data_IF_506226905635
#
_entry.id   IF_506226905635
#
_cell.length_a   1.000
_cell.length_b   1.000
_cell.length_c   1.000
_cell.angle_alpha   90.00
_cell.angle_beta   90.00
_cell.angle_gamma   90.00
#
_symmetry.space_group_name_H-M   'P 1'
#
loop_
_entity.id
_entity.type
_entity.pdbx_description
1 polymer ?
#
# COMPACT_ATOMS: atom_id res chain seq x y z
N UNK A 1 -1.32 -14.43 2.53
CA UNK A 1 -1.97 -13.10 2.69
C UNK A 1 -2.85 -12.79 4.28
N UNK A 2 -2.90 -11.85 4.62
CA UNK A 2 -3.53 -11.58 5.61
C UNK A 2 -4.79 -11.09 5.25
N UNK A 3 -5.98 -11.68 5.90
CA UNK A 3 -7.38 -11.49 5.41
C UNK A 3 -7.73 -10.01 5.17
N UNK A 4 -7.08 -9.36 6.25
CA UNK A 4 -7.40 -7.84 7.02
C UNK A 4 -6.93 -6.98 5.83
N UNK A 5 -5.70 -7.47 5.33
CA UNK A 5 -4.89 -6.72 4.02
C UNK A 5 -5.98 -6.80 2.69
N UNK A 6 -6.31 -8.14 2.63
CA UNK A 6 -7.04 -7.89 1.24
C UNK A 6 -8.35 -7.02 1.10
N UNK A 7 -8.77 -6.67 2.46
CA UNK A 7 -9.77 -6.23 2.70
C UNK A 7 -9.98 -4.62 2.87
N UNK A 8 -8.83 -4.55 3.16
CA UNK A 8 -8.03 -2.77 2.93
C UNK A 8 -7.93 -2.46 1.80
N UNK A 9 -7.28 -3.43 0.68
CA UNK A 9 -6.40 -3.30 -0.78
C UNK A 9 -7.90 -2.81 -1.03
N UNK A 10 -9.21 -3.41 -1.20
CA UNK A 10 -10.30 -3.73 -1.56
C UNK A 10 -11.07 -2.57 -1.57
N UNK A 11 -10.75 -1.81 -0.36
CA UNK A 11 -11.38 -0.54 0.25
C UNK A 11 -10.47 0.89 -0.52
N UNK A 12 -9.00 0.75 -0.58
CA UNK A 12 -8.36 1.43 -1.55
C UNK A 12 -8.58 1.05 -2.54
N UNK A 13 -9.26 0.25 -3.40
CA UNK A 13 -9.46 0.54 -4.98
C UNK A 13 -10.82 0.50 -5.09
N UNK A 14 -11.91 1.02 -4.31
CA UNK A 14 -13.35 1.38 -4.35
C UNK A 14 -13.08 3.00 -4.24
N UNK A 15 -12.49 3.48 -3.18
CA UNK A 15 -12.11 4.42 -2.61
C UNK A 15 -11.42 5.72 -3.96
N UNK A 16 -10.20 4.87 -5.28
CA UNK A 16 -9.22 5.43 -6.20
C UNK A 16 -10.17 5.14 -7.18
N UNK A 17 -11.53 4.07 -7.40
CA UNK A 17 -12.54 3.93 -8.26
C UNK A 17 -13.05 5.34 -8.15
N UNK A 18 -14.03 5.70 -6.93
CA UNK A 18 -15.13 6.50 -6.64
C UNK A 18 -14.60 8.26 -7.58
N UNK A 19 -13.11 8.51 -6.46
CA UNK A 19 -12.66 9.95 -6.39
C UNK A 19 -12.60 9.92 -8.06
N UNK A 20 -12.22 8.81 -8.89
CA UNK A 20 -11.55 9.28 -9.89
C UNK A 20 -12.93 9.03 -11.17
N UNK A 21 -14.07 9.18 -10.52
CA UNK A 21 -15.17 8.69 -11.52
C UNK A 21 -15.63 10.22 -10.70
N UNK A 22 -15.84 11.00 -9.88
CA UNK A 22 -15.78 11.61 -9.83
C UNK A 22 -14.83 13.41 -10.51
N UNK A 23 -13.86 13.20 -10.58
CA UNK A 23 -12.98 13.90 -11.17
C UNK A 23 -13.41 13.46 -12.71
N UNK A 24 -13.43 12.79 -13.20
CA UNK A 24 -13.95 12.67 -15.30
C UNK A 24 -15.11 13.20 -15.12
N UNK A 25 -16.19 13.28 -14.33
CA UNK A 25 -17.31 13.98 -14.52
C UNK A 25 -17.27 15.61 -14.47
N UNK A 26 -16.38 16.06 -13.37
CA UNK A 26 -15.75 17.01 -12.82
C UNK A 26 -14.84 17.76 -14.32
N UNK A 27 -14.14 16.78 -14.65
CA UNK A 27 -13.25 17.80 -15.94
C UNK A 27 -14.16 17.95 -17.24
N UNK A 28 -15.05 17.25 -17.12
CA UNK A 28 -16.15 16.94 -18.58
C UNK A 28 -16.96 18.20 -18.90
N UNK A 29 -16.99 19.19 -17.38
CA UNK A 29 -17.62 20.45 -17.58
C UNK A 29 -16.91 21.45 -17.42
N UNK A 30 -15.54 21.39 -17.49
CA UNK A 30 -14.91 22.18 -17.48
C UNK A 30 -13.88 22.65 -19.09
N UNK A 31 -13.50 23.86 -19.27
CA UNK A 31 -12.94 24.09 -20.12
C UNK A 31 -11.29 24.71 -20.12
N UNK A 32 -11.83 25.20 -18.64
CA UNK A 32 -10.51 26.00 -17.77
C UNK A 32 -9.25 25.28 -17.01
N UNK A 33 -7.89 25.34 -17.29
CA UNK A 33 -6.13 24.88 -17.19
C UNK A 33 -6.89 24.36 -15.85
N UNK A 34 -7.33 26.06 -14.84
CA UNK A 34 -7.24 25.90 -12.96
C UNK A 34 -8.36 25.28 -12.67
N UNK A 35 -9.62 24.86 -13.21
CA UNK A 35 -9.75 23.71 -12.95
C UNK A 35 -10.09 22.75 -13.01
N UNK A 36 -9.38 21.84 -14.29
CA UNK A 36 -9.06 20.59 -14.24
C UNK A 36 -7.78 20.67 -12.98
N UNK A 37 -7.13 21.88 -12.85
CA UNK A 37 -5.63 21.85 -11.36
C UNK A 37 -6.84 21.56 -10.42
N UNK A 38 -7.85 21.76 -9.96
CA UNK A 38 -8.19 22.15 -8.76
C UNK A 38 -9.17 20.53 -8.22
N UNK A 39 -9.78 20.13 -9.52
CA UNK A 39 -10.19 19.26 -9.22
C UNK A 39 -9.60 18.05 -9.50
N UNK A 40 -7.77 17.57 -10.08
CA UNK A 40 -6.76 16.55 -9.68
C UNK A 40 -6.23 16.73 -8.47
N UNK A 41 -6.36 17.73 -7.91
CA UNK A 41 -5.92 18.15 -6.47
C UNK A 41 -6.96 17.59 -5.25
N UNK A 42 -8.34 18.05 -5.96
CA UNK A 42 -9.22 17.20 -4.80
C UNK A 42 -9.46 15.96 -5.12
N UNK A 43 -9.23 15.06 -5.70
CA UNK A 43 -9.38 13.51 -6.26
C UNK A 43 -8.10 12.89 -5.40
N UNK A 44 -7.02 13.74 -5.63
CA UNK A 44 -5.63 12.70 -4.96
C UNK A 44 -5.45 13.47 -3.61
N UNK A 45 -6.39 14.37 -3.07
CA UNK A 45 -6.41 15.02 -1.90
C UNK A 45 -7.06 13.68 -0.78
N UNK A 46 -8.81 13.40 -1.13
CA UNK A 46 -9.07 12.95 -0.92
C UNK A 46 -8.55 11.11 -1.32
N UNK A 47 -8.39 10.56 -1.92
CA UNK A 47 -7.21 9.46 -2.45
C UNK A 47 -6.49 8.83 -0.82
N UNK A 48 -5.28 10.27 -0.85
CA UNK A 48 -4.42 10.48 0.02
C UNK A 48 -5.28 10.58 1.57
N UNK A 49 -5.88 11.13 1.88
CA UNK A 49 -6.74 11.30 3.11
C UNK A 49 -7.25 9.74 3.61
N UNK A 50 -8.22 9.06 2.37
CA UNK A 50 -8.89 7.70 3.00
C UNK A 50 -7.36 7.01 3.11
N UNK A 51 -6.46 6.96 1.76
CA UNK A 51 -5.16 5.48 1.82
C UNK A 51 -5.01 5.65 3.44
N UNK A 52 -4.55 6.86 4.12
CA UNK A 52 -3.95 6.98 5.58
C UNK A 52 -4.65 6.84 6.54
N UNK A 53 -5.88 6.91 6.42
CA UNK A 53 -6.95 6.00 7.55
C UNK A 53 -6.74 4.72 7.00
N UNK A 54 -6.81 3.97 6.07
CA UNK A 54 -6.79 2.39 5.78
C UNK A 54 -5.73 2.28 6.35
N UNK A 55 -4.41 2.51 6.28
CA UNK A 55 -3.19 2.02 7.00
C UNK A 55 -3.07 2.24 7.87
N UNK A 56 -3.58 2.73 9.02
CA UNK A 56 -3.76 3.24 10.09
C UNK A 56 -4.53 1.59 10.84
N UNK A 57 -5.69 1.33 10.30
CA UNK A 57 -6.19 0.23 10.76
C UNK A 57 -5.84 -0.93 10.13
N UNK A 58 -5.12 -1.02 9.30
CA UNK A 58 -4.57 -2.49 8.68
C UNK A 58 -2.86 -2.43 9.80
N UNK A 59 -2.17 -1.56 9.87
CA UNK A 59 -1.53 -1.39 11.08
C UNK A 59 -2.15 -2.17 12.40
N UNK A 60 -3.10 -1.18 13.11
CA UNK A 60 -3.59 -1.64 14.35
C UNK A 60 -4.35 -3.19 14.13
N UNK A 61 -5.12 -3.65 13.20
CA UNK A 61 -5.25 -4.91 13.03
C UNK A 61 -3.84 -5.93 13.00
N UNK A 62 -2.98 -5.56 12.07
CA UNK A 62 -1.28 -6.28 12.16
C UNK A 62 -1.13 -6.56 13.52
N UNK A 63 -1.37 -5.52 14.29
CA UNK A 63 -0.42 -6.03 15.58
C UNK A 63 -1.48 -6.10 16.69
N UNK A 64 -2.85 -6.27 16.03
CA UNK A 64 -3.35 -7.49 17.02
C UNK A 64 -3.37 -8.47 16.72
N UNK A 65 -3.19 -9.20 15.52
CA UNK A 65 -3.38 -10.48 14.82
C UNK A 65 -2.47 -10.88 15.29
N UNK A 66 -0.86 -10.10 15.65
CA UNK A 66 0.67 -10.48 15.78
C UNK A 66 0.50 -10.69 17.64
N UNK A 67 -0.02 -9.79 18.25
CA UNK A 67 0.49 -9.83 19.67
C UNK A 67 -1.30 -10.28 20.64
N UNK A 68 -2.54 -10.16 19.98
CA UNK A 68 -3.64 -9.95 20.67
C UNK A 68 -4.21 -9.49 21.70
N UNK A 69 -3.26 -8.14 21.37
CA UNK A 69 -3.69 -6.97 22.01
C UNK A 69 -4.24 -5.66 21.04
N UNK A 70 -4.69 -4.49 21.51
CA UNK A 70 -5.14 -3.69 20.96
C UNK A 70 -4.07 -2.97 20.05
N UNK A 71 -4.39 -2.20 18.63
CA UNK A 71 -2.70 -1.84 18.43
C UNK A 71 -2.74 -0.39 18.72
N UNK A 72 -1.51 0.30 18.81
CA UNK A 72 -0.91 1.32 19.64
C UNK A 72 -0.54 2.39 18.55
N UNK A 73 -1.04 1.82 17.16
CA UNK A 73 -0.08 2.89 16.36
C UNK A 73 -1.26 4.09 16.08
N UNK A 74 -0.26 5.22 15.85
CA UNK A 74 -1.30 6.58 15.18
C UNK A 74 -0.94 6.97 14.10
N UNK A 75 -1.84 8.16 13.44
CA UNK A 75 -1.17 8.55 12.23
C UNK A 75 -0.05 9.24 12.15
N UNK A 76 0.34 9.21 13.13
CA UNK A 76 2.33 9.97 13.22
C UNK A 76 3.05 8.63 12.90
N UNK A 77 2.76 7.44 13.52
CA UNK A 77 3.27 6.29 12.78
C UNK A 77 3.15 5.81 10.66
N UNK A 78 1.87 6.31 10.45
CA UNK A 78 2.01 5.97 9.28
C UNK A 78 2.14 7.34 8.51
N UNK A 79 2.35 8.63 9.27
CA UNK A 79 2.75 9.57 8.29
C UNK A 79 4.31 9.30 7.82
N UNK A 80 5.21 8.75 9.28
CA UNK A 80 7.08 8.70 9.07
C UNK A 80 7.08 7.45 8.27
N UNK A 81 6.16 6.28 7.99
CA UNK A 81 6.22 5.21 7.04
C UNK A 81 6.26 6.17 5.83
N UNK A 82 5.04 6.84 5.58
CA UNK A 82 4.94 7.61 4.28
C UNK A 82 6.32 8.09 3.69
N UNK A 83 7.02 9.10 5.01
CA UNK A 83 7.81 9.91 4.24
C UNK A 83 9.15 9.16 4.91
N UNK A 84 9.14 7.72 4.73
CA UNK A 84 10.26 6.96 4.59
C UNK A 84 10.80 6.72 3.15
N UNK A 85 12.31 6.42 3.16
CA UNK A 85 12.81 5.61 1.87
C UNK A 85 12.45 4.05 2.18
N UNK A 86 11.72 3.75 0.55
CA UNK A 86 11.49 2.40 0.27
C UNK A 86 12.55 1.51 -0.26
N UNK A 87 13.57 1.11 0.26
CA UNK A 87 14.65 0.33 -0.70
C UNK A 87 13.92 -0.23 -1.65
N UNK A 88 12.42 -0.72 -1.25
CA UNK A 88 11.72 -1.99 -2.73
C UNK A 88 11.70 -1.33 -3.84
N UNK A 89 10.82 -0.09 -3.33
CA UNK A 89 10.33 0.42 -4.31
C UNK A 89 11.33 1.62 -5.10
N UNK A 90 12.14 1.98 -4.16
CA UNK A 90 13.47 3.18 -4.32
C UNK A 90 12.67 4.44 -4.76
N UNK A 91 11.82 4.84 -3.79
CA UNK A 91 11.61 5.95 -3.52
C UNK A 91 10.64 6.32 -2.33
N UNK A 92 10.08 7.52 -2.11
CA UNK A 92 9.42 7.95 -0.84
C UNK A 92 7.52 8.23 -1.32
N UNK A 93 6.85 7.25 -0.51
CA UNK A 93 5.64 7.16 -1.09
C UNK A 93 5.23 8.63 -1.35
N UNK A 94 5.09 9.67 -0.03
CA UNK A 94 4.48 11.15 -0.72
C UNK A 94 5.08 11.59 -1.28
N UNK A 95 6.35 11.47 -1.97
CA UNK A 95 6.71 11.94 -3.40
C UNK A 95 6.41 11.92 -4.36
N UNK A 96 6.50 10.22 -4.19
CA UNK A 96 5.45 9.19 -5.84
C UNK A 96 4.35 9.99 -5.56
N UNK A 97 3.78 9.91 -5.07
CA UNK A 97 2.37 10.24 -4.97
C UNK A 97 1.93 11.46 -5.51
N UNK A 98 2.72 13.22 -4.88
CA UNK A 98 2.62 14.29 -5.16
C UNK A 98 3.35 14.16 -6.51
N UNK A 99 4.58 13.41 -7.59
CA UNK A 99 4.26 13.18 -8.86
C UNK A 99 3.27 12.44 -9.63
N UNK A 100 2.80 11.74 -9.35
CA UNK A 100 1.70 10.94 -9.81
C UNK A 100 0.89 11.92 -10.20
N UNK A 101 0.04 12.96 -9.29
CA UNK A 101 -0.32 13.98 -9.32
C UNK A 101 -0.37 14.73 -10.48
N UNK A 102 0.77 15.04 -10.00
CA UNK A 102 0.88 15.96 -11.38
C UNK A 102 1.25 15.82 -12.57
N UNK A 103 1.72 14.47 -13.13
CA UNK A 103 1.80 13.99 -14.19
C UNK A 103 0.05 13.68 -14.76
N UNK A 104 -0.45 13.20 -14.11
CA UNK A 104 -2.12 12.88 -13.82
C UNK A 104 -2.64 14.12 -14.89
N UNK A 105 -2.52 15.56 -14.06
CA UNK A 105 -2.90 16.80 -14.32
C UNK A 105 -2.18 17.40 -15.75
N UNK A 106 -0.75 17.21 -15.99
CA UNK A 106 -0.21 17.08 -17.53
C UNK A 106 -1.01 16.38 -18.59
N UNK A 107 -1.25 15.12 -18.17
CA UNK A 107 -1.65 14.23 -19.45
C UNK A 107 -3.17 14.78 -19.85
N UNK A 108 -3.79 15.16 -18.64
CA UNK A 108 -5.24 15.76 -18.89
C UNK A 108 -5.11 17.27 -19.69
N UNK A 109 -4.67 17.88 -19.14
CA UNK A 109 -4.52 19.25 -20.23
C UNK A 109 -4.09 19.26 -21.49
N UNK A 110 -3.04 18.18 -21.87
CA UNK A 110 -2.48 17.45 -23.28
C UNK A 110 -3.40 16.77 -23.99
N UNK A 111 -4.51 16.13 -23.33
CA UNK A 111 -5.13 15.54 -23.97
C UNK A 111 -6.19 16.38 -24.90
N UNK A 112 -5.97 15.50 -26.43
CA UNK A 112 -6.58 16.00 -27.22
C UNK A 112 -8.00 15.69 -27.07
N UNK A 113 -8.36 14.60 -26.52
CA UNK A 113 -9.90 13.81 -26.47
C UNK A 113 -10.76 14.35 -25.40
N UNK A 114 -11.43 14.84 -25.32
CA UNK A 114 -12.50 15.52 -24.49
C UNK A 114 -13.26 14.26 -23.52
N UNK A 115 -12.63 12.79 -23.97
CA UNK A 115 -13.42 11.93 -22.67
C UNK A 115 -12.72 11.72 -21.46
N UNK A 116 -11.32 11.59 -22.03
CA UNK A 116 -10.24 11.94 -20.72
C UNK A 116 -10.02 10.02 -20.22
N UNK A 117 -10.94 9.67 -20.92
CA UNK A 117 -10.99 8.05 -20.18
C UNK A 117 -9.62 7.24 -20.51
N UNK A 118 -8.43 7.27 -21.05
CA UNK A 118 -7.30 6.76 -20.92
C UNK A 118 -6.24 7.45 -19.95
N UNK A 119 -6.39 8.52 -20.20
CA UNK A 119 -5.71 9.22 -18.80
C UNK A 119 -6.12 8.77 -17.62
N UNK A 120 -7.54 9.01 -17.54
CA UNK A 120 -8.00 8.39 -15.88
C UNK A 120 -7.64 7.44 -15.46
N UNK A 121 -7.48 6.14 -16.52
CA UNK A 121 -7.87 4.81 -16.38
C UNK A 121 -6.25 4.73 -16.00
N UNK A 122 -5.48 5.22 -16.60
CA UNK A 122 -3.91 5.23 -16.41
C UNK A 122 -3.64 5.48 -15.10
N UNK A 123 -4.08 6.83 -14.87
CA UNK A 123 -3.74 7.43 -13.03
C UNK A 123 -4.35 6.36 -12.03
N UNK A 124 -5.45 5.71 -12.06
CA UNK A 124 -6.27 5.13 -11.27
C UNK A 124 -4.96 3.64 -11.41
N UNK A 125 -4.40 3.55 -12.74
CA UNK A 125 -3.62 1.94 -12.46
C UNK A 125 -2.75 2.09 -11.95
N UNK A 126 -1.52 3.21 -11.76
CA UNK A 126 -0.44 3.90 -11.29
C UNK A 126 -0.73 3.78 -9.98
N UNK A 127 -2.05 4.20 -9.24
CA UNK A 127 -2.40 4.74 -7.82
C UNK A 127 -2.71 3.18 -6.78
N UNK A 128 -3.55 2.94 -7.88
CA UNK A 128 -3.57 1.15 -7.40
C UNK A 128 -2.58 0.55 -7.38
N UNK A 129 -1.68 0.23 -8.43
CA UNK A 129 -0.18 -0.73 -7.77
C UNK A 129 0.70 0.43 -6.62
N UNK A 130 0.56 1.39 -6.93
CA UNK A 130 1.07 1.91 -5.44
C UNK A 130 1.01 2.19 -3.95
N UNK A 131 -0.45 2.28 -3.85
CA UNK A 131 -1.25 1.96 -2.75
C UNK A 131 -1.47 0.99 -2.30
N UNK A 132 -1.44 -0.22 -3.08
CA UNK A 132 -1.63 -1.96 -3.16
C UNK A 132 0.13 -2.04 -2.10
N UNK A 133 0.88 -1.72 -2.83
CA UNK A 133 2.41 -1.95 -2.38
C UNK A 133 2.24 -1.87 -0.95
N UNK A 134 1.79 -0.56 -0.65
CA UNK A 134 2.35 -0.02 0.59
C UNK A 134 1.45 -0.22 1.61
N UNK A 135 -0.06 -0.88 1.30
CA UNK A 135 -0.44 -1.91 2.39
C UNK A 135 -0.20 -2.90 2.44
N UNK A 136 0.45 -3.87 1.82
CA UNK A 136 1.47 -4.63 1.93
C UNK A 136 2.49 -4.87 3.13
N UNK A 137 3.37 -3.89 2.91
CA UNK A 137 4.88 -3.42 3.44
C UNK A 137 4.98 -2.85 4.99
N UNK A 138 2.99 -1.73 5.21
CA UNK A 138 2.74 -1.12 6.74
C UNK A 138 2.09 -2.40 7.32
N UNK A 139 1.69 -3.08 6.84
CA UNK A 139 1.06 -4.73 7.57
C UNK A 139 2.08 -5.32 8.08
N UNK A 140 3.22 -5.54 7.29
CA UNK A 140 4.46 -6.79 7.68
C UNK A 140 4.92 -5.57 8.21
N UNK A 141 5.31 -4.27 8.71
CA UNK A 141 6.09 -3.68 9.82
C UNK A 141 5.38 -3.61 10.83
N UNK A 142 3.75 -3.59 10.67
CA UNK A 142 3.17 -3.19 12.14
C UNK A 142 3.44 -4.80 12.55
N UNK A 143 3.30 -6.14 11.91
CA UNK A 143 3.42 -7.16 12.12
C UNK A 143 4.35 -7.79 13.28
N UNK A 144 5.56 -7.40 12.48
CA UNK A 144 7.01 -7.22 12.74
C UNK A 144 7.22 -6.91 14.24
N UNK A 145 6.57 -5.48 14.39
CA UNK A 145 6.40 -4.64 15.41
C UNK A 145 5.57 -5.36 16.25
N UNK A 146 4.64 -5.64 16.11
CA UNK A 146 4.09 -6.92 17.34
C UNK A 146 4.78 -7.99 17.67
N UNK A 147 5.39 -8.78 16.66
CA UNK A 147 6.54 -9.91 17.38
C UNK A 147 7.41 -9.61 18.05
N UNK A 148 7.54 -8.55 17.87
CA UNK A 148 9.04 -7.75 18.87
C UNK A 148 7.85 -7.50 20.36
N UNK A 149 6.89 -6.83 20.20
CA UNK A 149 6.94 -6.52 21.51
C UNK A 149 6.08 -8.05 22.48
N UNK A 150 5.04 -8.74 21.43
CA UNK A 150 5.46 -10.03 22.09
C UNK A 150 6.57 -10.81 22.53
N UNK A 151 7.71 -10.12 22.53
CA UNK A 151 9.28 -11.35 23.03
C UNK A 151 9.07 -12.29 21.52
N UNK A 152 9.21 -12.44 20.46
CA UNK A 152 8.86 -13.39 19.73
C UNK A 152 10.40 -13.21 19.00
N UNK A 153 11.25 -13.71 19.35
CA UNK A 153 12.93 -13.52 18.18
C UNK A 153 13.03 -13.96 16.86
N UNK A 154 12.04 -14.89 16.04
CA UNK A 154 12.35 -15.52 15.57
C UNK A 154 10.55 -15.62 14.34
N UNK A 155 10.99 -15.72 13.20
CA UNK A 155 9.89 -15.54 12.21
C UNK A 155 10.18 -16.74 11.08
N UNK A 156 9.08 -17.30 10.82
CA UNK A 156 9.27 -17.93 9.45
C UNK A 156 8.69 -17.51 8.06
N UNK A 157 9.06 -17.71 7.53
CA UNK A 157 8.76 -17.06 6.06
C UNK A 157 7.69 -18.16 5.20
N UNK A 158 6.98 -17.71 4.65
CA UNK A 158 5.71 -18.36 3.83
C UNK A 158 5.71 -18.02 2.67
N UNK A 159 5.63 -18.64 1.51
CA UNK A 159 5.26 -18.30 0.50
C UNK A 159 3.85 -19.00 0.19
N UNK A 160 2.93 -17.96 -0.81
CA UNK A 160 1.55 -19.07 -1.10
C UNK A 160 2.03 -20.07 -2.11
N UNK A 161 1.10 -21.58 -1.92
CA UNK A 161 1.98 -22.30 -2.23
C UNK A 161 1.16 -22.41 -3.88
N UNK A 162 0.96 -21.89 -4.69
CA UNK A 162 0.27 -21.50 -5.84
C UNK A 162 1.00 -21.42 -7.20
N UNK A 163 1.10 -21.47 -8.41
CA UNK A 163 1.66 -21.44 -9.21
C UNK A 163 1.78 -20.16 -10.36
N UNK A 164 1.64 -19.41 -9.34
CA UNK A 164 2.38 -17.90 -9.91
C UNK A 164 3.49 -17.03 -8.53
N UNK A 165 3.81 -18.40 -7.33
CA UNK A 165 4.95 -17.90 -6.71
C UNK A 165 6.46 -17.87 -7.55
N UNK A 166 7.01 -16.73 -7.58
CA UNK A 166 9.02 -17.12 -8.03
C UNK A 166 9.63 -17.67 -7.28
N UNK A 167 10.62 -17.86 -7.82
CA UNK A 167 11.78 -18.94 -7.92
C UNK A 167 12.05 -18.01 -6.07
N UNK A 168 11.82 -17.26 -6.13
CA UNK A 168 13.53 -16.58 -4.64
C UNK A 168 11.83 -16.74 -3.50
N UNK A 169 10.99 -16.64 -4.01
CA UNK A 169 9.86 -16.78 -2.75
C UNK A 169 9.81 -18.20 -2.42
N UNK A 170 10.07 -18.89 -3.85
CA UNK A 170 10.08 -20.96 -3.49
C UNK A 170 11.07 -20.47 -2.20
N UNK A 171 12.55 -20.67 -2.63
CA UNK A 171 13.45 -20.73 -1.75
C UNK A 171 13.54 -20.18 -0.51
N UNK A 172 12.67 -19.16 -0.13
CA UNK A 172 12.71 -18.52 1.42
C UNK A 172 11.55 -19.56 1.74
N UNK A 173 10.70 -20.09 1.66
CA UNK A 173 9.74 -20.76 2.47
C UNK A 173 10.10 -21.36 3.06
N UNK A 174 9.63 -21.86 4.17
CA UNK A 174 9.81 -22.29 5.61
C UNK A 174 10.77 -22.20 5.95
N UNK A 175 11.73 -20.92 5.66
CA UNK A 175 12.79 -20.33 6.28
C UNK A 175 12.56 -19.81 8.16
N UNK A 176 13.92 -19.99 8.54
CA UNK A 176 13.83 -18.84 9.91
C UNK A 176 13.96 -17.84 9.99
N UNK A 177 13.84 -16.35 9.96
CA UNK A 177 15.03 -15.29 10.23
C UNK A 177 14.44 -14.71 11.81
N UNK A 178 15.66 -13.93 12.33
CA UNK A 178 15.85 -13.41 13.20
C UNK A 178 14.44 -12.04 12.88
N UNK A 179 13.87 -11.72 14.05
CA UNK A 179 12.74 -10.84 13.60
C UNK A 179 13.50 -9.27 12.98
N UNK A 180 14.70 -8.80 13.74
CA UNK A 180 15.05 -8.16 13.67
C UNK A 180 16.28 -8.02 11.94
N UNK A 181 16.17 -9.30 11.47
CA UNK A 181 17.11 -9.41 10.20
C UNK A 181 16.14 -10.02 9.24
N UNK A 182 14.69 -9.54 9.06
CA UNK A 182 14.02 -10.61 8.14
C UNK A 182 14.15 -9.94 6.94
N UNK A 183 14.75 -10.39 5.30
CA UNK A 183 14.85 -9.60 4.34
C UNK A 183 13.57 -9.42 3.47
N UNK A 184 14.09 -8.09 2.86
CA UNK A 184 13.00 -7.58 2.30
C UNK A 184 12.17 -8.54 1.31
N UNK A 185 10.89 -8.12 0.87
CA UNK A 185 10.30 -8.88 -0.13
C UNK A 185 10.95 -8.68 -1.43
N UNK A 186 11.34 -9.85 -2.13
CA UNK A 186 12.09 -9.78 -3.05
C UNK A 186 11.36 -9.50 -4.35
N UNK A 187 10.11 -8.99 -4.80
CA UNK A 187 9.43 -7.82 -5.46
C UNK A 187 8.09 -7.35 -5.10
N UNK A 188 7.87 -6.17 -5.65
CA UNK A 188 6.60 -6.15 -5.98
C UNK A 188 5.23 -6.88 -6.00
N UNK A 189 4.50 -6.59 -5.04
CA UNK A 189 3.42 -7.49 -4.84
C UNK A 189 3.39 -9.00 -4.61
N UNK A 190 4.67 -9.16 -3.66
CA UNK A 190 4.82 -10.17 -2.80
C UNK A 190 3.83 -10.85 -2.16
N UNK A 191 3.56 -11.66 -2.21
CA UNK A 191 2.22 -12.91 -1.29
C UNK A 191 2.61 -13.34 -0.43
N UNK A 192 4.08 -13.42 -0.21
CA UNK A 192 4.80 -13.93 1.06
C UNK A 192 4.08 -13.26 2.56
N UNK A 193 4.11 -13.72 3.09
CA UNK A 193 3.96 -13.45 4.79
C UNK A 193 5.05 -13.77 5.72
N UNK A 194 4.86 -13.38 6.74
CA UNK A 194 5.31 -13.94 8.11
C UNK A 194 4.51 -14.53 9.61
N UNK A 195 5.05 -15.89 10.04
CA UNK A 195 4.59 -16.72 11.36
C UNK A 195 5.47 -16.57 12.21
N UNK A 196 5.14 -16.52 13.75
CA UNK A 196 6.18 -16.63 14.63
C UNK A 196 6.70 -18.50 14.61
N UNK A 197 7.67 -18.07 14.23
CA UNK A 197 8.61 -19.63 14.31
C UNK A 197 8.68 -19.80 16.21
N UNK A 198 7.67 -20.50 16.66
CA UNK A 198 7.63 -21.00 18.24
C UNK A 198 8.59 -22.30 17.83
N UNK A 199 9.45 -21.55 19.09
CA UNK A 199 10.38 -22.66 19.42
C UNK A 199 9.72 -24.38 19.90
N UNK A 200 9.84 -25.81 19.30
CA UNK A 200 8.70 -26.50 19.87
C UNK A 200 9.54 -26.51 21.41
N UNK A 201 9.15 -27.12 22.22
CA UNK A 201 9.86 -26.93 23.53
C UNK A 201 10.06 -28.47 23.37
N UNK A 202 11.65 -28.63 23.56
CA UNK A 202 11.84 -30.26 23.83
C UNK A 202 11.51 -30.52 25.17
#
# INVERSE_FOLDING_TARGET
>A
MYEFTDKGIKEINRVIQHEFSILRQTILTFDEVNAVQIAVNGAYGAVYTAVRKIYLELANEAYRASTGRDGLFTMLFVDQFLYQYDPLTKYVFAHEFDRKRARTFEALVASKKKDFSKEIKQAMYNLTVQTTQYADEITDAATLQGYVDAGIDRVRWVSEQDGRVCHECKSRNGRTYDVHKVPLKPHIRCRCYLLPAIKSSE
#
